data_IF_320021583087
#
_entry.id   IF_320021583087
#
_cell.length_a   1.000
_cell.length_b   1.000
_cell.length_c   1.000
_cell.angle_alpha   90.00
_cell.angle_beta   90.00
_cell.angle_gamma   90.00
#
_symmetry.space_group_name_H-M   'P 1'
#
loop_
_entity.id
_entity.type
_entity.pdbx_description
1 polymer ?
2 non-polymer ?
3 non-polymer ?
4 non-polymer ?
5 water ?
#
# COMPACT_ATOMS: atom_id res chain seq x y z
N UNK A 1 -36.21 13.21 -27.36
CA UNK A 1 -36.51 11.78 -27.64
C UNK A 1 -35.88 10.86 -26.59
N UNK A 2 -34.56 10.89 -26.51
CA UNK A 2 -33.82 9.99 -25.63
C UNK A 2 -33.97 10.36 -24.16
N UNK A 3 -34.21 9.36 -23.31
CA UNK A 3 -34.36 9.61 -21.89
C UNK A 3 -33.04 9.39 -21.15
N UNK A 4 -32.51 10.43 -20.51
CA UNK A 4 -31.26 10.22 -19.75
C UNK A 4 -31.52 9.46 -18.46
N UNK A 5 -32.71 9.64 -17.88
CA UNK A 5 -33.10 8.88 -16.71
C UNK A 5 -33.05 7.38 -16.99
N UNK A 6 -33.58 6.96 -18.14
CA UNK A 6 -33.55 5.55 -18.51
C UNK A 6 -32.14 5.02 -18.75
N UNK A 7 -31.27 5.83 -19.35
CA UNK A 7 -29.89 5.44 -19.59
C UNK A 7 -29.17 5.29 -18.24
N UNK A 8 -29.36 6.27 -17.37
CA UNK A 8 -28.70 6.25 -16.05
C UNK A 8 -29.10 5.02 -15.22
N UNK A 9 -30.38 4.71 -15.21
CA UNK A 9 -30.91 3.55 -14.48
C UNK A 9 -30.34 2.24 -15.00
N UNK A 10 -30.17 2.11 -16.30
CA UNK A 10 -29.64 0.96 -16.97
C UNK A 10 -28.12 0.85 -16.85
N UNK A 11 -27.46 2.00 -16.67
CA UNK A 11 -26.00 1.99 -16.69
C UNK A 11 -25.37 1.61 -15.35
N UNK A 12 -26.06 1.81 -14.25
CA UNK A 12 -25.43 1.67 -12.94
C UNK A 12 -25.52 0.27 -12.34
N UNK A 13 -24.64 -0.03 -11.39
CA UNK A 13 -24.68 -1.33 -10.69
C UNK A 13 -25.61 -1.24 -9.51
N UNK A 14 -25.84 -2.38 -8.81
CA UNK A 14 -26.82 -2.36 -7.74
C UNK A 14 -26.26 -2.60 -6.34
N UNK A 15 -25.29 -3.50 -6.17
CA UNK A 15 -24.76 -3.81 -4.85
C UNK A 15 -23.44 -3.14 -4.50
N UNK A 16 -22.91 -3.45 -3.33
CA UNK A 16 -21.66 -2.92 -2.84
C UNK A 16 -20.45 -3.45 -3.61
N UNK A 17 -19.52 -2.52 -3.84
CA UNK A 17 -18.23 -2.92 -4.45
C UNK A 17 -17.60 -4.01 -3.59
N UNK A 18 -17.19 -5.09 -4.26
CA UNK A 18 -16.63 -6.25 -3.55
C UNK A 18 -15.26 -6.65 -4.07
N UNK A 19 -14.38 -6.98 -3.14
CA UNK A 19 -13.04 -7.48 -3.54
C UNK A 19 -13.21 -8.97 -3.89
N UNK A 20 -12.89 -9.37 -5.11
CA UNK A 20 -13.09 -10.74 -5.59
C UNK A 20 -11.85 -11.56 -5.80
N UNK A 21 -10.69 -10.93 -5.63
CA UNK A 21 -9.40 -11.62 -5.80
C UNK A 21 -8.30 -10.70 -5.35
N UNK A 22 -7.28 -11.27 -4.72
CA UNK A 22 -6.10 -10.53 -4.28
C UNK A 22 -4.86 -11.34 -4.67
N UNK A 23 -3.85 -10.68 -5.23
CA UNK A 23 -2.61 -11.34 -5.61
C UNK A 23 -1.44 -10.41 -5.28
N UNK A 24 -0.31 -10.96 -4.81
CA UNK A 24 0.82 -10.09 -4.50
C UNK A 24 2.09 -10.63 -5.16
N UNK A 25 3.11 -9.76 -5.20
CA UNK A 25 4.40 -10.13 -5.74
C UNK A 25 5.49 -9.21 -5.20
N UNK A 26 6.72 -9.71 -5.18
CA UNK A 26 7.84 -8.92 -4.66
C UNK A 26 9.08 -9.25 -5.47
N UNK A 27 10.04 -8.34 -5.52
CA UNK A 27 11.31 -8.61 -6.15
C UNK A 27 11.96 -9.85 -5.49
N UNK A 28 12.75 -10.60 -6.25
CA UNK A 28 13.36 -11.83 -5.69
C UNK A 28 14.42 -11.66 -4.65
N UNK A 29 15.10 -10.54 -4.57
CA UNK A 29 16.17 -10.29 -3.64
C UNK A 29 15.66 -10.02 -2.24
N UNK A 30 15.85 -11.03 -1.37
CA UNK A 30 15.41 -10.94 0.01
C UNK A 30 16.51 -10.43 0.91
N UNK A 31 16.29 -9.28 1.53
CA UNK A 31 17.30 -8.62 2.33
C UNK A 31 17.00 -8.75 3.82
N UNK A 32 17.83 -9.51 4.55
CA UNK A 32 17.62 -9.66 5.98
C UNK A 32 17.83 -8.36 6.73
N UNK A 33 17.00 -8.10 7.73
CA UNK A 33 17.17 -6.86 8.51
C UNK A 33 18.31 -6.97 9.50
N UNK A 34 18.55 -8.17 10.03
CA UNK A 34 19.58 -8.37 11.04
C UNK A 34 20.94 -7.88 10.57
N UNK A 35 21.25 -8.10 9.30
CA UNK A 35 22.52 -7.72 8.73
C UNK A 35 22.47 -6.43 7.93
N UNK A 36 21.30 -5.74 7.90
CA UNK A 36 21.21 -4.58 6.99
C UNK A 36 22.09 -3.41 7.34
N UNK A 37 22.23 -3.03 8.60
CA UNK A 37 23.11 -1.93 8.96
C UNK A 37 24.50 -2.14 8.38
N UNK A 38 25.10 -3.33 8.50
CA UNK A 38 26.43 -3.54 7.94
C UNK A 38 26.41 -3.41 6.44
N UNK A 39 25.44 -4.02 5.77
CA UNK A 39 25.34 -3.96 4.32
C UNK A 39 25.17 -2.50 3.85
N UNK A 40 24.21 -1.80 4.43
CA UNK A 40 23.88 -0.43 3.98
C UNK A 40 25.01 0.56 4.21
N UNK A 41 25.72 0.48 5.33
CA UNK A 41 26.85 1.38 5.55
C UNK A 41 28.01 1.00 4.67
N UNK A 42 28.14 -0.26 4.26
CA UNK A 42 29.26 -0.64 3.40
C UNK A 42 28.98 -0.25 1.95
N UNK A 43 27.75 -0.46 1.48
CA UNK A 43 27.42 -0.15 0.09
C UNK A 43 27.39 1.35 -0.18
N UNK A 44 27.13 2.16 0.84
CA UNK A 44 27.08 3.62 0.67
C UNK A 44 28.40 4.27 1.07
N UNK A 45 29.46 3.46 1.26
CA UNK A 45 30.74 3.96 1.69
C UNK A 45 30.66 4.86 2.90
N UNK A 46 29.95 4.45 3.94
CA UNK A 46 29.77 5.25 5.13
C UNK A 46 30.25 4.55 6.40
N UNK A 47 31.18 3.61 6.30
CA UNK A 47 31.67 2.89 7.48
C UNK A 47 32.37 3.76 8.50
N UNK A 48 32.93 4.90 8.10
CA UNK A 48 33.57 5.84 8.98
C UNK A 48 32.57 6.59 9.83
N UNK A 49 31.31 6.66 9.40
CA UNK A 49 30.28 7.36 10.17
C UNK A 49 29.78 6.44 11.29
N UNK A 50 30.60 6.26 12.32
CA UNK A 50 30.38 5.32 13.42
C UNK A 50 29.14 5.60 14.24
N UNK A 51 28.99 6.83 14.73
CA UNK A 51 27.82 7.15 15.54
C UNK A 51 26.52 7.07 14.75
N UNK A 52 26.59 7.43 13.48
CA UNK A 52 25.38 7.35 12.63
C UNK A 52 25.00 5.89 12.36
N UNK A 53 26.01 5.04 12.14
CA UNK A 53 25.76 3.61 11.99
C UNK A 53 25.14 3.02 13.24
N UNK A 54 25.60 3.41 14.44
CA UNK A 54 24.95 2.95 15.66
C UNK A 54 23.49 3.37 15.74
N UNK A 55 23.14 4.60 15.36
CA UNK A 55 21.75 5.05 15.33
C UNK A 55 20.93 4.24 14.33
N UNK A 56 21.51 3.91 13.20
CA UNK A 56 20.79 3.12 12.20
C UNK A 56 20.58 1.70 12.68
N UNK A 57 21.58 1.12 13.39
CA UNK A 57 21.42 -0.19 14.03
C UNK A 57 20.24 -0.19 14.99
N UNK A 58 20.08 0.86 15.79
CA UNK A 58 18.96 1.00 16.69
C UNK A 58 17.63 1.16 15.95
N UNK A 59 17.65 1.89 14.84
CA UNK A 59 16.45 2.00 14.00
C UNK A 59 16.04 0.63 13.45
N UNK A 60 17.03 -0.11 12.94
CA UNK A 60 16.71 -1.43 12.40
C UNK A 60 16.27 -2.38 13.51
N UNK A 61 16.92 -2.31 14.68
CA UNK A 61 16.52 -3.23 15.75
C UNK A 61 15.12 -2.92 16.26
N UNK A 62 14.68 -1.66 16.20
CA UNK A 62 13.33 -1.36 16.67
C UNK A 62 12.30 -1.44 15.56
N UNK A 63 12.70 -1.65 14.32
CA UNK A 63 11.80 -1.61 13.18
C UNK A 63 10.66 -2.61 13.21
N UNK A 64 10.92 -3.78 13.82
CA UNK A 64 10.04 -4.93 13.84
C UNK A 64 9.90 -5.55 12.45
N UNK A 65 10.86 -5.31 11.59
CA UNK A 65 10.94 -5.89 10.25
C UNK A 65 12.03 -6.97 10.27
N UNK A 66 11.68 -8.19 9.86
CA UNK A 66 12.69 -9.25 9.74
C UNK A 66 13.40 -9.24 8.40
N UNK A 67 12.66 -8.95 7.33
CA UNK A 67 13.25 -8.95 6.00
C UNK A 67 12.42 -8.07 5.05
N UNK A 68 13.04 -7.65 3.95
CA UNK A 68 12.34 -6.88 2.94
C UNK A 68 12.79 -7.38 1.57
N UNK A 69 11.98 -7.18 0.53
CA UNK A 69 12.38 -7.61 -0.82
C UNK A 69 12.77 -6.35 -1.60
N UNK A 70 13.94 -6.35 -2.22
CA UNK A 70 14.39 -5.13 -2.90
C UNK A 70 14.79 -5.40 -4.33
N UNK A 71 14.28 -4.55 -5.26
CA UNK A 71 14.76 -4.62 -6.63
C UNK A 71 16.25 -4.32 -6.65
N UNK A 72 16.63 -3.32 -5.88
CA UNK A 72 18.05 -2.92 -5.78
C UNK A 72 18.87 -4.05 -5.17
N UNK A 73 19.96 -4.35 -5.83
CA UNK A 73 20.93 -5.35 -5.42
C UNK A 73 22.29 -4.69 -5.21
N UNK A 74 23.22 -5.51 -4.69
CA UNK A 74 24.59 -5.01 -4.53
C UNK A 74 25.17 -4.67 -5.89
N UNK A 75 24.95 -5.50 -6.90
CA UNK A 75 25.46 -5.26 -8.24
C UNK A 75 24.89 -3.97 -8.84
N UNK A 76 23.57 -3.77 -8.72
CA UNK A 76 22.98 -2.52 -9.23
C UNK A 76 23.53 -1.30 -8.51
N UNK A 77 23.64 -1.37 -7.18
CA UNK A 77 24.14 -0.25 -6.40
C UNK A 77 25.59 0.06 -6.77
N UNK A 78 26.42 -0.95 -7.01
CA UNK A 78 27.80 -0.74 -7.40
C UNK A 78 27.91 -0.09 -8.77
N UNK A 79 26.92 -0.29 -9.64
CA UNK A 79 26.86 0.43 -10.91
C UNK A 79 26.30 1.84 -10.82
N UNK A 80 25.74 2.24 -9.68
CA UNK A 80 25.13 3.54 -9.49
C UNK A 80 25.57 4.23 -8.23
N UNK A 81 26.79 4.75 -8.16
CA UNK A 81 27.29 5.46 -7.02
C UNK A 81 26.47 6.69 -6.68
N UNK A 82 25.92 7.41 -7.65
CA UNK A 82 25.12 8.60 -7.35
C UNK A 82 23.81 8.22 -6.65
N UNK A 83 23.36 6.99 -6.74
CA UNK A 83 22.19 6.55 -5.98
C UNK A 83 22.59 6.23 -4.56
N UNK A 84 23.87 5.83 -4.37
CA UNK A 84 24.43 5.53 -3.05
C UNK A 84 24.80 6.71 -2.20
N UNK A 85 24.88 7.91 -2.81
CA UNK A 85 25.21 9.12 -2.09
C UNK A 85 23.95 9.62 -1.42
N UNK A 86 24.06 10.47 -0.41
CA UNK A 86 22.83 11.03 0.18
C UNK A 86 22.15 11.89 -0.90
N UNK A 87 22.91 12.74 -1.61
CA UNK A 87 22.25 13.72 -2.48
C UNK A 87 23.01 13.96 -3.76
N UNK A 88 22.84 13.11 -4.75
CA UNK A 88 23.54 13.28 -6.02
C UNK A 88 22.53 13.19 -7.16
N UNK A 89 22.77 13.90 -8.26
CA UNK A 89 21.94 13.79 -9.44
C UNK A 89 21.81 12.34 -9.88
N UNK A 90 20.59 11.83 -9.92
CA UNK A 90 20.39 10.39 -10.09
C UNK A 90 18.99 10.05 -10.50
N UNK A 91 18.12 11.05 -10.73
CA UNK A 91 16.75 10.74 -11.14
C UNK A 91 16.65 9.97 -12.44
N UNK A 92 17.50 10.27 -13.44
CA UNK A 92 17.41 9.58 -14.70
C UNK A 92 17.67 8.09 -14.48
N UNK A 93 18.74 7.77 -13.74
CA UNK A 93 19.01 6.36 -13.48
C UNK A 93 17.88 5.70 -12.69
N UNK A 94 17.36 6.39 -11.69
CA UNK A 94 16.28 5.81 -10.87
C UNK A 94 15.03 5.59 -11.70
N UNK A 95 14.66 6.57 -12.54
CA UNK A 95 13.50 6.48 -13.41
C UNK A 95 13.63 5.32 -14.39
N UNK A 96 14.84 5.13 -14.94
CA UNK A 96 15.08 4.03 -15.85
C UNK A 96 14.81 2.68 -15.15
N UNK A 97 15.07 2.58 -13.87
CA UNK A 97 14.79 1.34 -13.14
C UNK A 97 13.29 1.18 -12.95
N UNK A 98 12.68 2.21 -12.34
CA UNK A 98 11.31 2.05 -11.89
C UNK A 98 10.26 2.17 -12.97
N UNK A 99 10.53 2.86 -14.09
CA UNK A 99 9.55 2.89 -15.16
C UNK A 99 9.32 1.48 -15.71
N UNK A 100 10.32 0.60 -15.63
CA UNK A 100 10.21 -0.78 -16.05
C UNK A 100 9.81 -1.68 -14.87
N UNK A 101 10.42 -1.51 -13.71
CA UNK A 101 10.10 -2.42 -12.60
C UNK A 101 8.69 -2.25 -12.06
N UNK A 102 8.13 -1.04 -12.01
CA UNK A 102 6.77 -0.88 -11.48
C UNK A 102 5.78 -1.71 -12.24
N UNK A 103 5.66 -1.59 -13.56
CA UNK A 103 4.75 -2.40 -14.32
C UNK A 103 5.15 -3.86 -14.32
N UNK A 104 6.45 -4.20 -14.28
CA UNK A 104 6.84 -5.62 -14.31
C UNK A 104 6.33 -6.35 -13.06
N UNK A 105 6.58 -5.73 -11.91
CA UNK A 105 6.15 -6.30 -10.63
C UNK A 105 4.64 -6.27 -10.50
N UNK A 106 4.00 -5.18 -11.02
CA UNK A 106 2.55 -5.08 -10.97
C UNK A 106 1.94 -6.21 -11.82
N UNK A 107 2.59 -6.52 -12.95
CA UNK A 107 2.10 -7.57 -13.82
C UNK A 107 2.05 -8.91 -13.08
N UNK A 108 3.12 -9.22 -12.36
CA UNK A 108 3.13 -10.51 -11.61
C UNK A 108 1.97 -10.55 -10.64
N UNK A 109 1.80 -9.50 -9.82
CA UNK A 109 0.68 -9.52 -8.88
C UNK A 109 -0.66 -9.64 -9.62
N UNK A 110 -0.84 -8.87 -10.71
CA UNK A 110 -2.11 -8.89 -11.44
C UNK A 110 -2.43 -10.27 -12.00
N UNK A 111 -1.44 -10.95 -12.57
CA UNK A 111 -1.69 -12.30 -13.14
C UNK A 111 -2.21 -13.23 -12.06
N UNK A 112 -1.63 -13.13 -10.86
CA UNK A 112 -2.09 -13.94 -9.73
C UNK A 112 -3.51 -13.59 -9.33
N UNK A 113 -3.88 -12.30 -9.30
CA UNK A 113 -5.25 -11.94 -8.96
C UNK A 113 -6.22 -12.41 -10.03
N UNK A 114 -5.86 -12.24 -11.31
CA UNK A 114 -6.74 -12.65 -12.41
C UNK A 114 -6.92 -14.17 -12.40
N UNK A 115 -5.89 -14.94 -12.09
CA UNK A 115 -6.04 -16.40 -11.99
C UNK A 115 -7.01 -16.77 -10.88
N UNK A 116 -6.86 -16.11 -9.73
CA UNK A 116 -7.78 -16.40 -8.62
C UNK A 116 -9.21 -16.10 -9.01
N UNK A 117 -9.42 -14.90 -9.59
CA UNK A 117 -10.75 -14.46 -10.02
C UNK A 117 -11.36 -15.50 -10.94
N UNK A 118 -10.57 -15.95 -11.91
CA UNK A 118 -11.01 -17.06 -12.76
C UNK A 118 -11.79 -16.66 -13.99
N UNK A 119 -12.04 -15.37 -14.20
CA UNK A 119 -12.81 -14.92 -15.36
C UNK A 119 -11.91 -14.31 -16.42
N UNK A 120 -12.39 -14.20 -17.64
CA UNK A 120 -11.63 -13.66 -18.76
C UNK A 120 -11.09 -12.28 -18.45
N UNK A 121 -9.84 -12.02 -18.78
CA UNK A 121 -9.30 -10.67 -18.59
C UNK A 121 -9.96 -9.65 -19.50
N UNK A 122 -10.66 -10.09 -20.55
CA UNK A 122 -11.44 -9.22 -21.42
C UNK A 122 -12.65 -8.61 -20.73
N UNK A 123 -13.06 -9.12 -19.56
CA UNK A 123 -14.12 -8.56 -18.77
C UNK A 123 -13.61 -7.45 -17.83
N UNK A 124 -12.30 -7.23 -17.81
CA UNK A 124 -11.79 -6.10 -16.99
C UNK A 124 -12.16 -4.80 -17.71
N UNK A 125 -12.97 -3.95 -17.07
CA UNK A 125 -13.43 -2.71 -17.72
C UNK A 125 -12.65 -1.47 -17.30
N UNK A 126 -12.04 -1.51 -16.13
CA UNK A 126 -11.40 -0.36 -15.52
C UNK A 126 -10.08 -0.84 -14.86
N UNK A 127 -9.08 0.02 -15.00
CA UNK A 127 -7.79 -0.32 -14.41
C UNK A 127 -7.29 0.88 -13.60
N UNK A 128 -6.98 0.60 -12.34
CA UNK A 128 -6.38 1.64 -11.50
C UNK A 128 -4.94 1.19 -11.23
N UNK A 129 -3.97 2.01 -11.56
CA UNK A 129 -2.57 1.70 -11.20
C UNK A 129 -2.09 2.80 -10.25
N UNK A 130 -1.37 2.39 -9.21
CA UNK A 130 -0.90 3.35 -8.22
C UNK A 130 0.55 3.09 -7.88
N UNK A 131 1.32 4.17 -7.91
CA UNK A 131 2.72 4.05 -7.47
C UNK A 131 3.24 5.40 -6.98
N UNK A 132 4.22 5.36 -6.10
CA UNK A 132 4.96 6.54 -5.69
C UNK A 132 6.35 6.47 -6.25
N UNK A 133 6.65 5.48 -7.11
CA UNK A 133 7.97 5.33 -7.68
C UNK A 133 8.01 5.60 -9.17
N UNK A 134 8.45 6.81 -9.50
CA UNK A 134 8.62 7.27 -10.87
C UNK A 134 7.33 7.64 -11.56
N UNK A 135 7.48 8.38 -12.68
CA UNK A 135 6.36 8.78 -13.50
C UNK A 135 6.81 8.69 -14.97
N UNK A 136 5.85 8.52 -15.87
CA UNK A 136 6.22 8.49 -17.29
C UNK A 136 4.96 8.70 -18.13
N UNK A 137 5.10 9.07 -19.41
CA UNK A 137 3.98 9.17 -20.33
C UNK A 137 4.20 8.40 -21.60
N UNK A 138 3.29 7.58 -22.01
CA UNK A 138 2.18 6.98 -21.34
C UNK A 138 2.63 6.38 -20.00
N UNK A 139 1.70 6.23 -19.06
CA UNK A 139 2.09 5.79 -17.73
C UNK A 139 2.12 4.29 -17.57
N UNK A 140 2.34 3.86 -16.31
CA UNK A 140 2.41 2.46 -15.93
C UNK A 140 1.07 1.76 -16.16
N UNK A 141 -0.02 2.51 -16.27
CA UNK A 141 -1.33 2.00 -16.63
C UNK A 141 -1.36 1.54 -18.08
N UNK A 142 -0.78 2.33 -18.98
CA UNK A 142 -0.67 1.92 -20.37
C UNK A 142 0.27 0.70 -20.43
N UNK A 143 1.41 0.75 -19.72
CA UNK A 143 2.31 -0.42 -19.78
C UNK A 143 1.65 -1.71 -19.31
N UNK A 144 0.88 -1.66 -18.23
CA UNK A 144 0.23 -2.87 -17.73
C UNK A 144 -0.88 -3.32 -18.65
N UNK A 145 -1.57 -2.39 -19.31
CA UNK A 145 -2.56 -2.77 -20.32
C UNK A 145 -1.88 -3.60 -21.39
N UNK A 146 -0.73 -3.10 -21.85
CA UNK A 146 0.01 -3.80 -22.89
C UNK A 146 0.55 -5.13 -22.37
N UNK A 147 1.23 -5.13 -21.23
CA UNK A 147 1.80 -6.38 -20.69
C UNK A 147 0.78 -7.47 -20.44
N UNK A 148 -0.38 -7.13 -19.91
CA UNK A 148 -1.39 -8.12 -19.58
C UNK A 148 -2.30 -8.47 -20.74
N UNK A 149 -2.25 -7.69 -21.82
CA UNK A 149 -3.19 -7.84 -22.93
C UNK A 149 -4.61 -7.51 -22.51
N UNK A 150 -4.83 -6.43 -21.76
CA UNK A 150 -6.19 -6.01 -21.45
C UNK A 150 -6.79 -5.38 -22.72
N UNK A 151 -8.10 -5.20 -22.74
CA UNK A 151 -8.68 -4.56 -23.94
C UNK A 151 -8.15 -3.14 -24.02
N UNK A 152 -7.96 -2.59 -25.21
CA UNK A 152 -7.45 -1.23 -25.38
C UNK A 152 -8.37 -0.16 -24.83
N UNK A 153 -9.63 -0.48 -24.68
CA UNK A 153 -10.67 0.39 -24.19
C UNK A 153 -10.91 0.24 -22.69
N UNK A 154 -9.96 -0.41 -21.99
CA UNK A 154 -10.08 -0.43 -20.53
C UNK A 154 -9.99 1.03 -20.08
N UNK A 155 -10.80 1.42 -19.10
CA UNK A 155 -10.81 2.79 -18.60
C UNK A 155 -9.78 2.90 -17.48
N UNK A 156 -8.77 3.73 -17.69
CA UNK A 156 -7.61 3.78 -16.83
C UNK A 156 -7.56 5.03 -15.94
N UNK A 157 -7.02 4.74 -14.75
CA UNK A 157 -6.87 5.74 -13.69
C UNK A 157 -5.43 5.63 -13.22
N UNK A 158 -4.55 6.55 -13.61
CA UNK A 158 -3.13 6.44 -13.29
C UNK A 158 -2.84 7.33 -12.08
N UNK A 159 -2.64 6.68 -10.94
CA UNK A 159 -2.41 7.40 -9.70
C UNK A 159 -0.92 7.46 -9.40
N UNK A 160 -0.32 8.61 -9.71
CA UNK A 160 1.12 8.77 -9.51
C UNK A 160 1.49 9.67 -8.35
N UNK A 161 2.66 9.38 -7.76
CA UNK A 161 3.26 10.18 -6.70
C UNK A 161 2.33 10.41 -5.52
N UNK A 162 1.56 9.38 -5.20
CA UNK A 162 0.49 9.41 -4.25
C UNK A 162 0.92 9.37 -2.81
N UNK A 163 1.88 8.46 -2.49
CA UNK A 163 2.30 8.34 -1.10
C UNK A 163 1.60 7.15 -0.46
N UNK A 164 1.99 6.93 0.80
CA UNK A 164 1.65 5.69 1.48
C UNK A 164 0.21 5.53 1.86
N UNK A 165 -0.63 6.55 1.83
CA UNK A 165 -2.03 6.37 2.16
C UNK A 165 -2.84 5.83 1.00
N UNK A 166 -2.23 5.70 -0.18
CA UNK A 166 -2.96 5.43 -1.41
C UNK A 166 -3.42 3.99 -1.60
N UNK A 167 -3.11 3.06 -0.66
CA UNK A 167 -3.83 1.75 -0.75
C UNK A 167 -5.28 2.05 -0.36
N UNK A 168 -5.50 3.00 0.56
CA UNK A 168 -6.88 3.38 0.86
C UNK A 168 -7.48 4.18 -0.31
N UNK A 169 -6.71 5.06 -0.91
CA UNK A 169 -7.23 5.84 -2.07
C UNK A 169 -7.69 4.97 -3.23
N UNK A 170 -6.91 3.92 -3.58
CA UNK A 170 -7.38 3.08 -4.68
C UNK A 170 -8.65 2.32 -4.36
N UNK A 171 -8.83 1.94 -3.11
CA UNK A 171 -10.08 1.29 -2.68
C UNK A 171 -11.25 2.28 -2.79
N UNK A 172 -11.04 3.49 -2.31
CA UNK A 172 -12.05 4.57 -2.36
C UNK A 172 -12.49 4.85 -3.81
N UNK A 173 -11.50 4.82 -4.71
CA UNK A 173 -11.79 5.07 -6.12
C UNK A 173 -12.48 3.87 -6.73
N UNK A 174 -11.96 2.66 -6.55
CA UNK A 174 -12.57 1.46 -7.14
C UNK A 174 -13.99 1.25 -6.66
N UNK A 175 -14.32 1.66 -5.42
CA UNK A 175 -15.70 1.52 -4.97
C UNK A 175 -16.68 2.29 -5.87
N UNK A 176 -16.34 3.53 -6.23
CA UNK A 176 -17.26 4.33 -7.07
C UNK A 176 -17.31 3.84 -8.50
N UNK A 177 -16.17 3.37 -9.03
CA UNK A 177 -16.13 2.88 -10.40
C UNK A 177 -16.99 1.60 -10.49
N UNK A 178 -16.84 0.69 -9.53
CA UNK A 178 -17.60 -0.55 -9.59
C UNK A 178 -19.09 -0.35 -9.33
N UNK A 179 -19.44 0.49 -8.38
CA UNK A 179 -20.82 0.68 -7.98
C UNK A 179 -21.66 1.50 -8.95
N UNK A 180 -20.99 2.38 -9.72
CA UNK A 180 -21.81 3.24 -10.60
C UNK A 180 -21.91 2.69 -12.00
N UNK A 181 -21.27 1.55 -12.27
CA UNK A 181 -21.23 1.00 -13.62
C UNK A 181 -21.56 -0.49 -13.64
N UNK A 182 -22.75 -0.79 -14.14
CA UNK A 182 -23.19 -2.17 -14.25
C UNK A 182 -22.20 -3.04 -15.02
N UNK A 183 -21.80 -4.15 -14.40
CA UNK A 183 -20.87 -5.08 -15.05
C UNK A 183 -19.41 -4.74 -14.84
N UNK A 184 -19.13 -3.54 -14.33
CA UNK A 184 -17.74 -3.11 -14.24
C UNK A 184 -16.93 -4.07 -13.36
N UNK A 185 -15.72 -4.37 -13.81
CA UNK A 185 -14.77 -5.18 -13.07
C UNK A 185 -13.45 -4.39 -13.13
N UNK A 186 -13.02 -3.96 -11.95
CA UNK A 186 -11.85 -3.10 -11.84
C UNK A 186 -10.62 -3.89 -11.40
N UNK A 187 -9.57 -3.82 -12.18
CA UNK A 187 -8.26 -4.32 -11.77
C UNK A 187 -7.53 -3.17 -11.06
N UNK A 188 -7.12 -3.44 -9.82
CA UNK A 188 -6.42 -2.44 -9.01
C UNK A 188 -5.00 -2.89 -8.77
N UNK A 189 -4.00 -2.09 -9.12
CA UNK A 189 -2.62 -2.51 -8.90
C UNK A 189 -1.86 -1.40 -8.16
N UNK A 190 -1.30 -1.74 -6.99
CA UNK A 190 -0.38 -0.84 -6.30
C UNK A 190 1.00 -1.50 -6.43
N UNK A 191 1.97 -0.76 -6.92
CA UNK A 191 3.28 -1.34 -7.19
C UNK A 191 4.31 -0.31 -6.76
N UNK A 192 5.11 -0.66 -5.76
CA UNK A 192 6.00 0.31 -5.11
C UNK A 192 7.43 -0.20 -5.03
N UNK A 193 8.37 0.61 -5.51
CA UNK A 193 9.78 0.18 -5.69
C UNK A 193 10.75 1.18 -5.10
N UNK A 194 11.56 0.85 -4.10
CA UNK A 194 12.37 1.80 -3.37
C UNK A 194 13.56 2.37 -4.13
N UNK A 195 13.77 2.01 -5.39
CA UNK A 195 14.88 2.57 -6.15
C UNK A 195 14.80 4.10 -6.25
N UNK A 196 13.59 4.68 -6.17
CA UNK A 196 13.51 6.15 -6.24
C UNK A 196 13.86 6.81 -4.92
N UNK A 197 13.74 6.12 -3.78
CA UNK A 197 14.02 6.73 -2.51
C UNK A 197 15.31 6.26 -1.87
N UNK A 198 15.92 5.19 -2.31
CA UNK A 198 17.15 4.72 -1.66
C UNK A 198 18.23 5.80 -1.78
N UNK A 199 18.95 6.05 -0.69
CA UNK A 199 20.06 7.01 -0.79
C UNK A 199 20.95 6.78 0.43
N UNK A 200 22.18 7.30 0.36
CA UNK A 200 23.10 7.16 1.47
C UNK A 200 22.71 7.97 2.70
N UNK A 201 23.38 7.67 3.83
CA UNK A 201 23.10 8.29 5.11
C UNK A 201 23.74 9.64 5.32
N UNK A 202 23.05 10.48 6.07
CA UNK A 202 23.63 11.78 6.44
C UNK A 202 23.19 12.12 7.85
N UNK A 203 24.16 12.49 8.71
CA UNK A 203 23.82 12.74 10.10
C UNK A 203 23.01 14.00 10.35
N UNK A 204 22.74 14.85 9.36
CA UNK A 204 21.88 16.02 9.58
C UNK A 204 20.52 15.78 8.96
N UNK A 205 20.30 14.53 8.45
CA UNK A 205 19.04 14.18 7.84
C UNK A 205 18.60 12.80 8.32
N UNK A 206 18.37 12.69 9.65
CA UNK A 206 17.93 11.45 10.27
C UNK A 206 16.54 10.99 9.88
N UNK A 207 15.69 11.94 9.45
CA UNK A 207 14.35 11.60 8.95
C UNK A 207 14.47 10.82 7.65
N UNK A 208 15.45 11.16 6.80
CA UNK A 208 15.66 10.36 5.60
C UNK A 208 16.20 8.96 5.94
N UNK A 209 17.04 8.89 6.97
CA UNK A 209 17.64 7.63 7.41
C UNK A 209 16.61 6.64 7.92
N UNK A 210 15.60 7.07 8.68
CA UNK A 210 14.62 6.06 9.17
C UNK A 210 13.87 5.43 8.02
N UNK A 211 13.63 6.14 6.91
CA UNK A 211 13.04 5.50 5.73
C UNK A 211 13.89 4.36 5.19
N UNK A 212 15.22 4.43 5.26
CA UNK A 212 16.10 3.38 4.82
C UNK A 212 15.99 2.13 5.70
N UNK A 213 15.54 2.27 6.95
CA UNK A 213 15.35 1.07 7.77
C UNK A 213 14.01 0.40 7.49
N UNK A 214 13.05 1.18 6.94
CA UNK A 214 11.70 0.67 6.82
C UNK A 214 11.16 0.34 5.45
N UNK A 215 11.56 1.08 4.41
CA UNK A 215 10.95 0.91 3.10
C UNK A 215 11.38 -0.35 2.34
N UNK A 216 10.38 -1.04 1.82
CA UNK A 216 10.62 -2.25 1.04
C UNK A 216 9.75 -2.26 -0.21
N UNK A 217 9.95 -3.27 -1.06
CA UNK A 217 9.25 -3.30 -2.33
C UNK A 217 8.16 -4.35 -2.40
N UNK A 218 7.17 -4.01 -3.26
CA UNK A 218 6.15 -5.06 -3.47
C UNK A 218 5.02 -4.51 -4.32
N UNK A 219 4.24 -5.45 -4.87
CA UNK A 219 3.03 -5.00 -5.55
C UNK A 219 1.86 -5.89 -5.13
N UNK A 220 0.66 -5.34 -5.14
CA UNK A 220 -0.55 -6.10 -4.83
C UNK A 220 -1.62 -5.69 -5.83
N UNK A 221 -2.40 -6.72 -6.22
CA UNK A 221 -3.45 -6.45 -7.22
C UNK A 221 -4.77 -6.99 -6.70
N UNK A 222 -5.86 -6.32 -7.05
CA UNK A 222 -7.19 -6.72 -6.63
C UNK A 222 -8.08 -6.82 -7.87
N UNK A 223 -9.14 -7.61 -7.82
CA UNK A 223 -10.26 -7.45 -8.74
C UNK A 223 -11.43 -6.94 -7.89
N UNK A 224 -12.05 -5.81 -8.27
CA UNK A 224 -13.16 -5.25 -7.53
C UNK A 224 -14.38 -5.16 -8.45
N UNK A 225 -15.53 -5.58 -7.92
CA UNK A 225 -16.75 -5.45 -8.70
C UNK A 225 -17.99 -5.45 -7.82
N UNK A 226 -19.07 -4.88 -8.36
CA UNK A 226 -20.37 -5.01 -7.72
C UNK A 226 -21.14 -6.15 -8.38
N UNK A 227 -22.14 -6.67 -7.69
CA UNK A 227 -23.02 -7.72 -8.20
C UNK A 227 -22.26 -8.96 -8.65
N UNK A 228 -21.52 -9.59 -7.74
CA UNK A 228 -20.75 -10.77 -8.09
C UNK A 228 -21.70 -11.87 -8.56
N UNK A 229 -21.25 -12.67 -9.51
CA UNK A 229 -22.08 -13.77 -10.01
C UNK A 229 -21.97 -14.95 -9.04
N UNK A 230 -23.07 -15.25 -8.36
CA UNK A 230 -23.04 -16.21 -7.26
C UNK A 230 -22.40 -17.51 -7.68
N UNK A 231 -21.44 -18.01 -6.89
CA UNK A 231 -20.72 -19.24 -7.14
C UNK A 231 -19.79 -19.28 -8.34
N UNK A 232 -19.71 -18.29 -9.20
CA UNK A 232 -18.79 -18.19 -10.30
C UNK A 232 -17.67 -17.28 -9.76
N UNK A 233 -18.12 -16.15 -9.20
CA UNK A 233 -17.19 -15.25 -8.50
C UNK A 233 -17.24 -15.49 -7.01
N UNK A 234 -16.19 -15.09 -6.31
CA UNK A 234 -16.10 -15.38 -4.87
C UNK A 234 -15.69 -14.16 -4.05
N UNK A 235 -16.68 -13.49 -3.49
CA UNK A 235 -16.45 -12.34 -2.64
C UNK A 235 -15.49 -12.66 -1.51
N UNK A 236 -14.62 -11.70 -1.18
CA UNK A 236 -13.66 -11.79 -0.11
C UNK A 236 -13.99 -10.74 0.96
N UNK A 237 -14.20 -9.47 0.53
CA UNK A 237 -14.56 -8.39 1.43
C UNK A 237 -15.49 -7.43 0.67
N UNK A 238 -16.42 -6.78 1.35
CA UNK A 238 -17.24 -5.75 0.69
C UNK A 238 -16.85 -4.37 1.22
N UNK A 239 -16.86 -3.34 0.36
CA UNK A 239 -16.59 -1.98 0.84
C UNK A 239 -17.95 -1.35 1.09
N UNK A 240 -18.07 -0.57 2.16
CA UNK A 240 -19.36 0.02 2.51
C UNK A 240 -19.33 1.53 2.59
N UNK A 241 -18.21 2.10 3.02
CA UNK A 241 -18.13 3.56 3.22
C UNK A 241 -16.67 3.97 3.26
N UNK A 242 -16.36 5.18 2.78
CA UNK A 242 -14.97 5.61 2.74
C UNK A 242 -14.90 7.08 3.16
N UNK A 243 -13.71 7.46 3.62
CA UNK A 243 -13.42 8.86 3.90
C UNK A 243 -11.95 9.14 3.63
N UNK A 244 -11.60 10.42 3.52
CA UNK A 244 -10.23 10.87 3.50
C UNK A 244 -10.18 12.18 4.30
N UNK A 245 -9.15 12.34 5.12
CA UNK A 245 -9.05 13.63 5.82
C UNK A 245 -7.60 14.01 6.08
N UNK A 246 -7.40 15.28 6.38
CA UNK A 246 -6.10 15.86 6.68
C UNK A 246 -6.10 16.17 8.17
N UNK A 247 -5.20 15.56 8.92
CA UNK A 247 -5.17 15.78 10.37
C UNK A 247 -4.74 17.20 10.66
N UNK A 248 -5.39 17.80 11.67
CA UNK A 248 -5.02 19.14 12.10
C UNK A 248 -3.62 19.11 12.67
N UNK A 249 -2.93 20.25 12.63
CA UNK A 249 -1.61 20.40 13.24
C UNK A 249 -0.60 19.40 12.70
N UNK A 250 -0.68 19.11 11.40
CA UNK A 250 0.22 18.11 10.83
C UNK A 250 0.95 18.65 9.61
N UNK A 251 0.94 20.00 9.47
CA UNK A 251 1.63 20.54 8.31
C UNK A 251 3.10 20.15 8.28
N UNK A 252 3.50 19.57 7.13
CA UNK A 252 4.84 19.09 6.91
C UNK A 252 5.21 17.82 7.67
N UNK A 253 4.24 17.07 8.18
CA UNK A 253 4.60 15.83 8.90
C UNK A 253 5.36 14.88 7.99
N UNK A 254 4.87 14.71 6.77
CA UNK A 254 5.55 13.82 5.81
C UNK A 254 5.59 14.52 4.45
N UNK A 255 6.70 15.13 4.10
CA UNK A 255 6.83 15.74 2.78
C UNK A 255 7.69 14.80 1.92
N UNK A 256 7.51 14.86 0.61
CA UNK A 256 8.32 14.03 -0.29
C UNK A 256 8.51 14.82 -1.58
N UNK A 257 9.76 15.11 -1.97
CA UNK A 257 9.90 15.94 -3.19
C UNK A 257 10.64 15.16 -4.25
N UNK A 258 10.16 15.17 -5.48
CA UNK A 258 10.82 14.44 -6.55
C UNK A 258 11.71 15.42 -7.31
N UNK A 259 13.00 15.22 -7.15
CA UNK A 259 14.02 16.14 -7.59
C UNK A 259 15.04 15.43 -8.49
N UNK A 260 16.07 16.19 -8.92
CA UNK A 260 17.12 15.61 -9.73
C UNK A 260 17.87 14.50 -9.00
N UNK A 261 17.84 14.50 -7.66
CA UNK A 261 18.49 13.46 -6.86
C UNK A 261 17.51 12.37 -6.42
N UNK A 262 16.35 12.31 -7.05
CA UNK A 262 15.35 11.30 -6.71
C UNK A 262 14.33 11.81 -5.70
N UNK A 263 13.63 10.84 -5.11
CA UNK A 263 12.58 11.20 -4.16
C UNK A 263 13.13 11.27 -2.75
N UNK A 264 13.03 12.42 -2.10
CA UNK A 264 13.57 12.51 -0.75
C UNK A 264 12.43 12.85 0.22
N UNK A 265 12.42 12.12 1.33
CA UNK A 265 11.40 12.40 2.33
C UNK A 265 11.94 13.34 3.41
N UNK A 266 11.01 14.01 4.04
CA UNK A 266 11.31 14.94 5.12
C UNK A 266 10.22 14.90 6.19
N UNK A 267 10.59 14.63 7.44
CA UNK A 267 9.64 14.43 8.50
C UNK A 267 9.74 15.61 9.45
N UNK A 268 8.60 16.24 9.74
CA UNK A 268 8.67 17.42 10.58
C UNK A 268 7.86 17.39 11.85
N UNK A 269 7.11 16.35 12.16
CA UNK A 269 6.39 16.45 13.45
C UNK A 269 6.52 15.11 14.19
N UNK A 270 5.45 14.62 14.75
CA UNK A 270 5.45 13.28 15.35
C UNK A 270 4.33 12.48 14.68
N UNK A 271 4.68 11.70 13.66
CA UNK A 271 3.65 10.94 12.93
C UNK A 271 2.86 9.98 13.79
N UNK A 272 3.48 9.11 14.58
CA UNK A 272 2.76 8.23 15.49
C UNK A 272 1.83 9.01 16.41
N UNK A 273 2.27 10.15 16.95
CA UNK A 273 1.46 11.00 17.79
C UNK A 273 0.25 11.59 17.05
N UNK A 274 0.49 12.07 15.82
CA UNK A 274 -0.63 12.67 15.07
C UNK A 274 -1.65 11.59 14.69
N UNK A 275 -1.15 10.42 14.27
CA UNK A 275 -2.10 9.38 13.86
C UNK A 275 -2.91 8.93 15.07
N UNK A 276 -2.22 8.64 16.17
CA UNK A 276 -2.92 8.20 17.38
C UNK A 276 -3.95 9.18 17.89
N UNK A 277 -3.60 10.46 17.86
CA UNK A 277 -4.47 11.55 18.31
C UNK A 277 -5.71 11.74 17.44
N UNK A 278 -5.65 11.33 16.17
CA UNK A 278 -6.76 11.56 15.26
C UNK A 278 -7.49 10.30 14.81
N UNK A 279 -7.02 9.14 15.27
CA UNK A 279 -7.67 7.89 14.82
C UNK A 279 -9.05 7.73 15.42
N UNK A 280 -9.26 8.21 16.65
CA UNK A 280 -10.59 7.98 17.24
C UNK A 280 -11.68 8.73 16.50
N UNK A 281 -11.41 9.99 16.12
CA UNK A 281 -12.37 10.78 15.35
C UNK A 281 -12.68 10.10 14.02
N UNK A 282 -11.68 9.47 13.41
CA UNK A 282 -11.91 8.76 12.15
C UNK A 282 -12.82 7.55 12.38
N UNK A 283 -12.56 6.82 13.49
CA UNK A 283 -13.42 5.67 13.81
C UNK A 283 -14.83 6.07 14.17
N UNK A 284 -15.03 7.16 14.94
CA UNK A 284 -16.43 7.52 15.23
C UNK A 284 -17.16 7.98 13.98
N UNK A 285 -16.49 8.68 13.06
CA UNK A 285 -17.16 9.04 11.81
C UNK A 285 -17.58 7.80 11.03
N UNK A 286 -16.70 6.81 10.97
CA UNK A 286 -17.04 5.60 10.21
C UNK A 286 -18.05 4.70 10.91
N UNK A 287 -17.90 4.54 12.24
CA UNK A 287 -18.67 3.49 12.91
C UNK A 287 -19.82 3.94 13.79
N UNK A 288 -19.92 5.23 14.12
CA UNK A 288 -21.11 5.68 14.84
C UNK A 288 -22.38 5.44 14.07
N UNK A 289 -22.43 5.67 12.75
CA UNK A 289 -23.60 5.39 11.93
C UNK A 289 -23.99 3.93 11.88
N UNK A 290 -23.07 3.00 12.13
CA UNK A 290 -23.35 1.57 12.14
C UNK A 290 -23.66 1.06 13.54
N UNK A 291 -23.65 1.97 14.50
CA UNK A 291 -23.92 1.64 15.90
C UNK A 291 -22.79 0.90 16.59
N UNK A 292 -21.56 0.98 16.06
CA UNK A 292 -20.52 0.20 16.76
C UNK A 292 -19.51 1.13 17.38
N UNK A 293 -19.15 0.85 18.64
CA UNK A 293 -18.20 1.68 19.36
C UNK A 293 -17.13 0.85 20.05
N UNK A 294 -17.25 -0.47 20.02
CA UNK A 294 -16.20 -1.34 20.59
C UNK A 294 -15.21 -1.62 19.47
N UNK A 295 -14.04 -0.98 19.51
CA UNK A 295 -13.11 -1.16 18.39
C UNK A 295 -12.33 -2.44 18.45
N UNK A 296 -12.55 -3.34 19.44
CA UNK A 296 -11.99 -4.68 19.40
C UNK A 296 -12.95 -5.65 18.71
N UNK A 297 -14.16 -5.18 18.43
CA UNK A 297 -15.19 -6.02 17.85
C UNK A 297 -15.16 -6.06 16.34
N UNK A 298 -14.29 -5.24 15.77
CA UNK A 298 -14.12 -5.17 14.32
C UNK A 298 -12.74 -5.68 13.93
N UNK A 299 -12.56 -6.07 12.66
CA UNK A 299 -11.21 -6.52 12.24
C UNK A 299 -10.43 -5.32 11.70
N UNK A 300 -9.12 -5.36 11.86
CA UNK A 300 -8.25 -4.22 11.64
C UNK A 300 -7.24 -4.41 10.54
N UNK A 301 -7.06 -3.37 9.68
CA UNK A 301 -5.95 -3.32 8.74
C UNK A 301 -5.39 -1.89 8.81
N UNK A 302 -4.13 -1.71 9.20
CA UNK A 302 -3.58 -0.36 9.35
C UNK A 302 -2.27 -0.24 8.60
N UNK A 303 -2.05 0.85 7.85
CA UNK A 303 -0.77 0.96 7.15
C UNK A 303 0.34 0.99 8.18
N UNK A 304 1.30 0.07 8.11
CA UNK A 304 2.37 -0.01 9.09
C UNK A 304 3.51 0.91 8.68
N UNK A 305 3.26 2.22 8.75
CA UNK A 305 4.29 3.20 8.37
C UNK A 305 5.60 2.98 9.13
N UNK A 306 5.43 2.70 10.42
CA UNK A 306 6.50 2.19 11.28
C UNK A 306 5.78 1.49 12.43
N UNK A 307 6.51 0.71 13.24
CA UNK A 307 5.90 0.05 14.39
C UNK A 307 5.37 1.00 15.45
N UNK A 308 5.97 2.18 15.59
CA UNK A 308 5.46 3.12 16.62
C UNK A 308 4.04 3.60 16.31
N UNK A 309 3.68 3.76 15.03
CA UNK A 309 2.31 4.12 14.68
C UNK A 309 1.36 3.07 15.27
N UNK A 310 1.71 1.80 14.99
CA UNK A 310 0.87 0.69 15.45
C UNK A 310 0.83 0.63 16.97
N UNK A 311 1.96 0.77 17.62
CA UNK A 311 1.97 0.64 19.08
C UNK A 311 1.14 1.75 19.72
N UNK A 312 1.31 2.98 19.20
CA UNK A 312 0.56 4.10 19.81
C UNK A 312 -0.91 4.00 19.52
N UNK A 313 -1.31 3.47 18.37
CA UNK A 313 -2.73 3.30 18.11
C UNK A 313 -3.29 2.24 19.05
N UNK A 314 -2.56 1.11 19.17
CA UNK A 314 -3.02 0.03 20.08
C UNK A 314 -3.19 0.55 21.49
N UNK A 315 -2.19 1.28 21.99
CA UNK A 315 -2.26 1.83 23.34
C UNK A 315 -3.39 2.84 23.51
N UNK A 316 -3.51 3.76 22.56
CA UNK A 316 -4.54 4.79 22.63
C UNK A 316 -5.93 4.19 22.78
N UNK A 317 -6.23 3.21 21.92
CA UNK A 317 -7.55 2.62 21.88
C UNK A 317 -7.77 1.44 22.82
N UNK A 318 -6.69 0.91 23.39
CA UNK A 318 -6.74 -0.34 24.15
C UNK A 318 -7.16 -1.50 23.26
N UNK A 319 -6.58 -1.53 22.04
CA UNK A 319 -6.80 -2.66 21.19
C UNK A 319 -6.11 -3.87 21.88
N UNK A 320 -6.75 -5.04 21.79
CA UNK A 320 -6.05 -6.26 22.22
C UNK A 320 -4.85 -6.43 21.31
N UNK A 321 -3.76 -7.02 21.80
CA UNK A 321 -2.56 -7.17 21.02
C UNK A 321 -2.76 -7.90 19.71
N UNK A 322 -3.71 -8.83 19.66
CA UNK A 322 -3.98 -9.62 18.49
C UNK A 322 -4.64 -8.83 17.36
N UNK A 323 -5.26 -7.68 17.63
CA UNK A 323 -5.94 -6.97 16.53
C UNK A 323 -4.99 -6.65 15.37
N UNK A 324 -3.78 -6.23 15.72
CA UNK A 324 -2.80 -5.86 14.69
C UNK A 324 -1.94 -7.04 14.26
N UNK A 325 -2.31 -8.29 14.50
CA UNK A 325 -1.49 -9.43 14.09
C UNK A 325 -1.23 -9.46 12.58
N UNK A 326 -2.24 -9.36 11.75
CA UNK A 326 -2.03 -9.45 10.29
C UNK A 326 -1.20 -8.28 9.80
N UNK A 327 -1.42 -7.08 10.35
CA UNK A 327 -0.63 -5.89 10.00
C UNK A 327 0.84 -6.10 10.32
N UNK A 328 1.11 -6.56 11.55
CA UNK A 328 2.48 -6.76 12.01
C UNK A 328 3.19 -7.90 11.30
N UNK A 329 2.46 -8.91 10.85
CA UNK A 329 3.06 -10.02 10.10
C UNK A 329 3.54 -9.52 8.74
N UNK A 330 2.78 -8.62 8.11
CA UNK A 330 3.21 -8.05 6.83
C UNK A 330 4.42 -7.15 7.03
N UNK A 331 4.39 -6.32 8.09
CA UNK A 331 5.52 -5.43 8.36
C UNK A 331 6.76 -6.28 8.58
N UNK A 332 6.61 -7.39 9.32
CA UNK A 332 7.73 -8.25 9.66
C UNK A 332 8.35 -8.94 8.46
N UNK A 333 7.53 -9.42 7.54
CA UNK A 333 8.00 -10.18 6.40
C UNK A 333 8.25 -9.39 5.14
N UNK A 334 7.84 -8.11 5.08
CA UNK A 334 8.00 -7.30 3.90
C UNK A 334 8.38 -5.86 4.15
N UNK A 335 8.30 -5.38 5.38
CA UNK A 335 8.60 -3.95 5.60
C UNK A 335 7.43 -3.08 5.08
N UNK A 336 7.72 -1.77 5.07
CA UNK A 336 6.75 -0.75 4.65
C UNK A 336 6.87 -0.61 3.12
N UNK A 337 5.89 -1.15 2.42
CA UNK A 337 5.81 -1.12 0.97
C UNK A 337 4.86 -0.01 0.46
N UNK A 338 4.79 1.09 1.19
CA UNK A 338 3.97 2.24 0.77
C UNK A 338 2.56 1.79 0.47
N UNK A 339 1.94 2.27 -0.64
CA UNK A 339 0.55 2.01 -0.91
C UNK A 339 0.17 0.53 -0.93
N UNK A 340 1.06 -0.40 -1.25
CA UNK A 340 0.68 -1.79 -1.37
C UNK A 340 0.45 -2.48 -0.03
N UNK A 341 1.03 -1.95 1.04
CA UNK A 341 1.03 -2.64 2.34
C UNK A 341 -0.33 -3.15 2.78
N UNK A 342 -1.25 -2.20 2.78
CA UNK A 342 -2.63 -2.43 3.22
C UNK A 342 -3.25 -3.54 2.42
N UNK A 343 -2.94 -3.73 1.15
CA UNK A 343 -3.50 -4.78 0.33
C UNK A 343 -2.87 -6.15 0.62
N UNK A 344 -1.58 -6.16 0.95
CA UNK A 344 -0.93 -7.38 1.45
C UNK A 344 -1.59 -7.80 2.77
N UNK A 345 -1.91 -6.82 3.61
CA UNK A 345 -2.53 -7.16 4.90
C UNK A 345 -3.91 -7.76 4.70
N UNK A 346 -4.71 -7.26 3.75
CA UNK A 346 -5.97 -7.90 3.45
C UNK A 346 -5.79 -9.36 3.02
N UNK A 347 -4.78 -9.60 2.18
CA UNK A 347 -4.51 -10.97 1.74
C UNK A 347 -4.08 -11.86 2.90
N UNK A 348 -3.19 -11.40 3.78
CA UNK A 348 -2.75 -12.17 4.94
C UNK A 348 -3.92 -12.49 5.85
N UNK A 349 -4.78 -11.48 6.06
CA UNK A 349 -5.92 -11.69 6.94
C UNK A 349 -6.89 -12.73 6.41
N UNK A 350 -7.25 -12.64 5.13
CA UNK A 350 -8.24 -13.61 4.64
C UNK A 350 -7.60 -15.00 4.50
N UNK A 351 -6.31 -15.03 4.19
CA UNK A 351 -5.64 -16.34 4.09
C UNK A 351 -5.56 -17.01 5.45
N UNK A 352 -5.20 -16.27 6.48
CA UNK A 352 -5.09 -16.87 7.82
C UNK A 352 -6.46 -17.21 8.39
N UNK A 353 -7.46 -16.39 8.05
CA UNK A 353 -8.80 -16.70 8.53
C UNK A 353 -9.32 -17.99 7.90
N UNK A 354 -9.12 -18.16 6.60
CA UNK A 354 -9.57 -19.32 5.86
C UNK A 354 -8.77 -20.58 6.25
N UNK A 355 -7.46 -20.38 6.28
CA UNK A 355 -6.55 -21.45 6.67
C UNK A 355 -6.97 -21.96 8.04
N UNK A 356 -7.15 -21.10 9.04
CA UNK A 356 -7.51 -21.50 10.39
C UNK A 356 -8.96 -21.80 10.72
N UNK A 357 -9.83 -22.05 9.76
CA UNK A 357 -11.19 -22.43 9.96
C UNK A 357 -12.08 -21.40 10.66
N UNK A 358 -11.76 -20.11 10.58
CA UNK A 358 -12.63 -19.10 11.18
C UNK A 358 -13.87 -18.93 10.33
N UNK A 359 -14.89 -18.27 10.89
CA UNK A 359 -16.16 -18.17 10.20
C UNK A 359 -16.24 -17.11 9.10
N UNK A 360 -15.36 -16.10 9.17
CA UNK A 360 -15.39 -15.07 8.11
C UNK A 360 -13.96 -14.82 7.66
N UNK A 361 -13.83 -14.05 6.57
CA UNK A 361 -12.53 -13.66 6.05
C UNK A 361 -11.91 -12.54 6.86
N UNK A 362 -12.67 -11.89 7.72
CA UNK A 362 -12.24 -10.87 8.65
C UNK A 362 -12.06 -11.41 10.07
N UNK A 363 -11.26 -12.48 10.20
CA UNK A 363 -10.95 -13.08 11.51
C UNK A 363 -12.17 -13.51 12.30
N UNK A 364 -13.24 -13.92 11.61
CA UNK A 364 -14.44 -14.38 12.30
C UNK A 364 -15.36 -13.25 12.71
N UNK A 365 -14.99 -12.00 12.38
CA UNK A 365 -15.81 -10.85 12.75
C UNK A 365 -16.54 -10.33 11.51
N UNK A 366 -17.59 -9.55 11.70
CA UNK A 366 -18.36 -9.04 10.58
C UNK A 366 -17.86 -7.75 9.92
N UNK A 367 -17.62 -6.74 10.74
CA UNK A 367 -17.20 -5.43 10.24
C UNK A 367 -15.75 -5.13 10.50
N UNK A 368 -15.14 -4.34 9.61
CA UNK A 368 -13.70 -4.11 9.72
C UNK A 368 -13.36 -2.69 9.21
N UNK A 369 -12.12 -2.36 9.49
CA UNK A 369 -11.65 -1.01 9.08
C UNK A 369 -10.26 -1.14 8.50
N UNK A 370 -10.01 -0.38 7.42
CA UNK A 370 -8.71 -0.31 6.82
C UNK A 370 -8.30 1.18 6.80
N UNK A 371 -7.09 1.43 7.24
CA UNK A 371 -6.54 2.77 7.29
C UNK A 371 -5.29 2.94 6.46
N UNK A 372 -5.24 4.04 5.70
CA UNK A 372 -3.99 4.39 5.01
C UNK A 372 -3.48 5.68 5.64
N UNK A 373 -2.18 5.84 5.81
CA UNK A 373 -1.61 7.05 6.39
C UNK A 373 -0.49 7.54 5.48
N UNK A 374 -0.31 8.85 5.34
CA UNK A 374 0.75 9.32 4.44
C UNK A 374 0.80 10.85 4.40
N UNK A 375 1.52 11.40 3.46
CA UNK A 375 1.68 12.84 3.34
C UNK A 375 0.38 13.63 3.45
N UNK A 376 0.42 14.71 4.23
CA UNK A 376 -0.73 15.64 4.28
C UNK A 376 -0.74 16.19 5.70
N UNK A 377 -0.82 15.62 6.90
CA UNK A 377 -0.89 14.18 7.08
C UNK A 377 -2.28 13.70 6.67
N UNK A 378 -2.35 12.74 5.76
CA UNK A 378 -3.63 12.21 5.30
C UNK A 378 -3.96 10.88 5.97
N UNK A 379 -5.23 10.75 6.33
CA UNK A 379 -5.77 9.47 6.81
C UNK A 379 -6.88 9.04 5.85
N UNK A 380 -6.72 7.86 5.25
CA UNK A 380 -7.77 7.27 4.44
C UNK A 380 -8.51 6.21 5.28
N UNK A 381 -9.84 6.20 5.27
CA UNK A 381 -10.58 5.19 6.01
C UNK A 381 -11.45 4.40 5.05
N UNK A 382 -11.45 3.07 5.12
CA UNK A 382 -12.34 2.24 4.31
C UNK A 382 -13.04 1.30 5.29
N UNK A 383 -14.35 1.34 5.33
CA UNK A 383 -15.15 0.43 6.15
C UNK A 383 -15.44 -0.81 5.32
N UNK A 384 -15.10 -1.98 5.88
CA UNK A 384 -15.30 -3.24 5.16
C UNK A 384 -16.26 -4.19 5.89
N UNK A 385 -16.86 -5.06 5.08
CA UNK A 385 -17.65 -6.14 5.71
C UNK A 385 -16.98 -7.42 5.23
N UNK A 386 -16.79 -8.39 6.13
CA UNK A 386 -16.22 -9.68 5.76
C UNK A 386 -17.25 -10.54 5.06
N UNK A 387 -16.83 -11.70 4.56
CA UNK A 387 -17.70 -12.66 3.92
C UNK A 387 -17.59 -14.00 4.69
N UNK A 388 -18.75 -14.66 4.75
CA UNK A 388 -18.75 -15.97 5.46
C UNK A 388 -17.85 -16.95 4.74
N UNK A 389 -17.08 -17.64 5.55
CA UNK A 389 -16.12 -18.69 5.25
C UNK A 389 -14.80 -18.20 4.72
#
# INVERSE_FOLDING_TARGET
MVSVSEIRKAQRAEGPATILAIGTANPANCVEQSTYPDFYFKITNSEHKTELKEKFQRMCDKSMIKRRYMYLTEEILKENPNVCEYMAPSLDARQDMVVVEVPRLGKEAAVKAIKEWGQPKSKITHLIVCTTSGVDMPGADYQLTKLLGLRPYVKRYMMYQQGAFAGGTVLRLAKDLAENNKGARVLVVCSEVTAVTFRGPSDTHLDSLVGQALFGDGAAALIVGSDPVPEIEKPIFEMVWTAQTIAPDSEGAIDGHLREAGLTFHLLKDVPGIVSKNITKALVEAFEPLGISDYNSIFWIAHPGGPAILDQVEQKLALKPEKMNATREVLSEYGNMSSACVLFILDEMRKKSTQNGLKTTGEGLEWGVLFGFGPGLTIETVVLRSVAI
#
